data_IF_329636660066
#
_entry.id   IF_329636660066
#
_cell.length_a   1.000
_cell.length_b   1.000
_cell.length_c   1.000
_cell.angle_alpha   90.00
_cell.angle_beta   90.00
_cell.angle_gamma   90.00
#
_symmetry.space_group_name_H-M   'P 1'
#
loop_
_entity.id
_entity.type
_entity.pdbx_description
1 polymer ?
#
# COMPACT_ATOMS: atom_id res chain seq x y z
N UNK A 1 17.94 4.34 11.21
CA UNK A 1 17.35 4.80 10.43
C UNK A 1 17.60 5.02 9.10
N UNK A 2 17.56 3.99 8.27
CA UNK A 2 18.64 4.59 7.42
C UNK A 2 17.75 5.82 5.62
N UNK A 3 18.05 6.86 5.74
CA UNK A 3 17.54 7.64 4.82
C UNK A 3 15.64 7.58 4.50
N UNK A 4 15.08 8.57 5.92
CA UNK A 4 13.88 8.33 6.03
C UNK A 4 13.14 9.42 4.72
N UNK A 5 12.03 8.72 4.32
CA UNK A 5 11.25 9.38 3.37
C UNK A 5 10.06 10.43 4.41
N UNK A 6 9.38 9.50 4.91
CA UNK A 6 8.44 10.22 6.32
C UNK A 6 8.63 9.09 7.16
N UNK A 7 8.41 9.56 8.57
CA UNK A 7 8.31 9.07 9.95
C UNK A 7 7.34 8.98 10.40
N UNK A 8 7.06 7.65 11.35
CA UNK A 8 5.85 8.63 12.28
C UNK A 8 6.37 7.69 13.59
N UNK A 9 5.45 7.02 14.76
CA UNK A 9 5.80 6.24 16.16
C UNK A 9 6.75 5.52 16.08
N UNK A 10 6.55 4.75 15.38
CA UNK A 10 7.19 3.20 15.45
C UNK A 10 7.75 2.44 13.98
N UNK A 11 7.23 3.45 12.64
CA UNK A 11 7.98 2.87 11.38
C UNK A 11 8.24 4.33 10.71
N UNK A 12 8.93 3.65 9.71
CA UNK A 12 9.16 5.37 8.89
C UNK A 12 9.22 4.42 7.48
N UNK A 13 9.36 4.96 6.22
CA UNK A 13 8.90 5.06 4.73
C UNK A 13 10.15 5.41 4.53
N UNK A 14 10.85 4.76 3.01
CA UNK A 14 12.13 4.95 2.84
C UNK A 14 11.73 4.27 1.07
N UNK A 15 13.00 5.11 0.03
CA UNK A 15 13.04 4.50 -0.56
C UNK A 15 13.48 2.98 -1.05
N UNK A 16 13.22 2.01 -1.70
CA UNK A 16 13.21 0.66 -1.94
C UNK A 16 15.08 0.37 -1.90
N UNK A 17 15.76 -0.64 -0.98
CA UNK A 17 17.27 -0.75 -2.15
C UNK A 17 17.15 -2.24 -2.31
N UNK A 18 18.57 -2.58 -3.02
CA UNK A 18 18.64 -3.47 -3.65
C UNK A 18 18.76 -4.42 -2.52
N UNK A 19 18.88 -4.29 -1.37
CA UNK A 19 19.11 -5.41 -0.09
C UNK A 19 17.44 -5.66 0.17
N UNK A 20 16.70 -4.66 0.20
CA UNK A 20 15.11 -4.77 0.22
C UNK A 20 14.70 -6.33 -0.51
N UNK A 21 15.01 -5.87 -1.76
CA UNK A 21 14.49 -6.60 -3.02
C UNK A 21 15.11 -8.69 -3.28
N UNK A 22 16.20 -8.14 -2.25
CA UNK A 22 17.37 -9.63 -2.37
C UNK A 22 16.92 -9.95 -0.53
N UNK A 23 16.26 -9.69 -0.07
CA UNK A 23 15.89 -9.78 1.02
C UNK A 23 14.38 -10.58 1.57
N UNK A 24 13.32 -10.42 2.09
CA UNK A 24 12.15 -11.21 2.56
C UNK A 24 10.88 -10.72 1.38
N UNK A 25 11.40 -9.70 0.66
CA UNK A 25 10.33 -8.78 0.31
C UNK A 25 10.01 -9.73 -1.33
N UNK A 26 10.36 -10.50 -1.69
CA UNK A 26 9.94 -11.64 -2.57
C UNK A 26 9.32 -13.12 -2.13
N UNK A 27 9.65 -13.53 -0.55
CA UNK A 27 9.15 -14.16 0.05
C UNK A 27 7.57 -14.22 0.46
N UNK A 28 7.42 -12.67 0.88
CA UNK A 28 6.09 -11.97 1.33
C UNK A 28 5.07 -12.22 0.06
N UNK A 29 5.43 -12.11 -1.00
CA UNK A 29 4.55 -12.03 -2.04
C UNK A 29 4.63 -13.73 -3.21
N UNK A 30 5.12 -14.69 -2.33
CA UNK A 30 5.07 -16.30 -2.64
C UNK A 30 4.08 -16.86 -1.56
N UNK A 31 3.93 -15.64 -0.52
CA UNK A 31 2.92 -16.47 1.31
C UNK A 31 1.90 -16.21 0.55
N UNK A 32 0.74 -17.44 0.25
CA UNK A 32 -0.31 -17.61 -0.12
C UNK A 32 -1.14 -16.56 1.46
N UNK A 33 -0.70 -16.26 2.41
CA UNK A 33 -1.84 -15.54 3.63
C UNK A 33 -1.45 -14.45 3.19
N UNK A 34 -0.31 -13.57 3.30
CA UNK A 34 -0.22 -12.61 3.15
C UNK A 34 -0.31 -11.81 1.50
N UNK A 35 -0.51 -12.80 0.46
CA UNK A 35 -0.96 -12.52 -0.70
C UNK A 35 -2.54 -12.88 -1.07
N UNK A 36 -3.22 -13.01 0.20
CA UNK A 36 -4.69 -13.59 0.39
C UNK A 36 -5.38 -12.94 -0.47
N UNK A 37 -5.23 -11.60 -0.50
CA UNK A 37 -6.71 -10.34 -1.15
C UNK A 37 -5.75 -9.62 -1.94
N UNK A 38 -4.17 -10.29 -2.64
CA UNK A 38 -3.84 -9.36 -3.82
C UNK A 38 -4.19 -9.80 -5.20
N UNK A 39 -3.61 -9.05 -5.95
CA UNK A 39 -4.37 -9.27 -7.45
C UNK A 39 -3.59 -10.76 -8.11
N UNK A 40 -2.19 -10.44 -7.70
CA UNK A 40 -1.00 -11.31 -8.00
C UNK A 40 -0.53 -12.24 -7.37
N UNK A 41 -1.51 -12.94 -6.48
CA UNK A 41 -0.93 -13.77 -6.02
C UNK A 41 -1.09 -15.46 -6.29
N UNK A 42 -1.28 -15.52 -7.43
CA UNK A 42 -1.33 -16.50 -8.17
C UNK A 42 -0.18 -16.71 -9.43
N UNK A 43 0.73 -15.39 -9.29
CA UNK A 43 1.77 -16.17 -9.73
C UNK A 43 3.05 -16.01 -9.03
N UNK A 44 4.23 -16.99 -8.94
CA UNK A 44 5.00 -16.96 -8.03
C UNK A 44 6.45 -16.17 -8.55
N UNK A 45 6.82 -15.95 -7.52
CA UNK A 45 7.30 -14.55 -7.44
C UNK A 45 8.54 -14.84 -7.16
N UNK A 46 10.03 -14.73 -7.61
CA UNK A 46 10.78 -15.57 -7.34
C UNK A 46 12.07 -14.13 -7.14
N UNK A 47 13.16 -14.65 -6.46
CA UNK A 47 14.46 -13.47 -6.24
C UNK A 47 14.32 -12.42 -7.34
N UNK A 48 14.67 -13.11 -8.28
CA UNK A 48 15.29 -12.48 -10.16
C UNK A 48 13.82 -11.44 -10.22
N UNK A 49 12.72 -12.06 -10.14
CA UNK A 49 11.47 -10.89 -10.64
C UNK A 49 11.43 -9.95 -9.36
N UNK A 50 11.45 -9.90 -7.51
CA UNK A 50 11.90 -8.93 -7.41
C UNK A 50 12.79 -8.06 -7.40
N UNK A 51 13.83 -8.30 -7.90
CA UNK A 51 14.76 -7.29 -8.21
C UNK A 51 14.64 -7.09 -9.77
N UNK A 52 13.66 -7.78 -10.80
CA UNK A 52 13.92 -6.58 -12.08
C UNK A 52 12.35 -5.78 -11.70
N UNK A 53 11.40 -6.01 -11.20
CA UNK A 53 10.55 -5.47 -9.95
C UNK A 53 11.10 -3.92 -9.41
N UNK A 54 11.67 -3.87 -8.62
CA UNK A 54 12.86 -2.90 -8.01
C UNK A 54 13.59 -2.03 -9.02
N UNK A 55 14.01 -2.50 -9.72
CA UNK A 55 14.88 -1.98 -10.88
C UNK A 55 13.68 -1.30 -11.69
N UNK A 56 12.73 -1.97 -12.16
CA UNK A 56 11.57 -0.93 -13.29
C UNK A 56 11.40 -0.03 -12.40
N UNK A 57 11.80 0.17 -10.65
CA UNK A 57 10.48 1.54 -10.34
C UNK A 57 11.52 2.79 -10.50
N UNK A 58 13.12 2.50 -11.20
CA UNK A 58 13.80 3.72 -11.14
C UNK A 58 13.48 4.88 -12.24
N UNK A 59 12.74 4.01 -13.33
CA UNK A 59 12.25 4.76 -14.38
C UNK A 59 10.66 4.50 -14.57
N UNK A 60 10.26 4.18 -13.81
CA UNK A 60 8.28 4.14 -13.59
C UNK A 60 7.62 6.20 -13.18
N UNK A 61 7.47 5.92 -14.24
CA UNK A 61 6.43 7.33 -14.27
C UNK A 61 5.17 7.46 -13.28
N UNK A 62 4.52 6.28 -13.58
CA UNK A 62 3.25 6.07 -13.19
C UNK A 62 2.91 5.02 -11.75
N UNK A 63 4.23 4.94 -10.59
CA UNK A 63 4.50 3.89 -9.48
C UNK A 63 5.26 4.58 -8.68
N UNK A 64 5.15 4.82 -7.60
CA UNK A 64 5.80 5.12 -6.03
C UNK A 64 5.92 3.83 -5.43
N UNK A 65 6.81 3.13 -4.67
CA UNK A 65 6.92 2.73 -3.65
C UNK A 65 7.71 3.00 -2.60
N UNK A 66 7.33 2.22 -1.04
CA UNK A 66 8.34 2.90 -0.33
C UNK A 66 8.56 1.45 0.42
N UNK A 67 9.60 1.16 1.04
CA UNK A 67 9.50 0.61 1.98
C UNK A 67 9.16 0.96 3.46
N UNK A 68 8.80 -0.14 4.03
CA UNK A 68 8.21 0.31 5.22
C UNK A 68 9.17 -0.33 6.38
N UNK A 69 9.68 0.22 7.38
CA UNK A 69 10.75 -0.03 8.01
C UNK A 69 11.00 0.34 9.71
N UNK A 70 10.88 -0.79 10.79
CA UNK A 70 10.93 -0.42 12.18
C UNK A 70 11.73 0.83 12.31
N UNK A 71 11.58 1.93 13.01
CA UNK A 71 12.42 2.64 13.87
C UNK A 71 13.58 1.82 14.88
N UNK A 72 13.05 1.05 15.23
CA UNK A 72 13.76 0.54 16.77
C UNK A 72 15.11 -0.22 16.22
N UNK A 73 15.32 -1.01 14.93
CA UNK A 73 16.15 -2.28 14.13
C UNK A 73 16.54 -2.09 12.89
N UNK A 74 15.85 -0.58 12.39
CA UNK A 74 15.96 -0.74 10.79
C UNK A 74 15.40 -1.76 9.95
N UNK A 75 14.69 -2.95 10.44
CA UNK A 75 13.87 -4.22 9.79
C UNK A 75 12.84 -3.60 9.05
N UNK A 76 12.83 -3.79 7.72
CA UNK A 76 11.99 -3.97 6.12
C UNK A 76 10.94 -5.03 6.45
N UNK A 77 9.69 -4.58 6.94
CA UNK A 77 9.02 -5.23 7.29
C UNK A 77 7.73 -5.08 6.44
N UNK A 78 7.60 -4.22 5.34
CA UNK A 78 6.27 -4.69 4.37
C UNK A 78 7.13 -3.56 3.10
N UNK A 79 5.56 -3.07 2.55
CA UNK A 79 5.56 -2.14 1.50
C UNK A 79 4.45 -1.70 1.17
N UNK A 80 4.62 -0.29 0.82
CA UNK A 80 3.06 0.67 0.21
C UNK A 80 4.03 1.47 -0.66
N UNK A 81 2.93 2.00 -1.32
CA UNK A 81 2.63 2.63 -2.48
C UNK A 81 1.74 3.13 -3.50
N UNK A 82 1.94 3.91 -4.22
CA UNK A 82 1.25 4.63 -5.35
C UNK A 82 1.40 3.77 -6.85
N UNK A 83 -0.14 3.91 -7.40
CA UNK A 83 0.27 3.11 -8.94
C UNK A 83 -0.59 4.05 -9.57
N UNK A 84 -0.77 3.26 -11.03
CA UNK A 84 -1.46 4.37 -12.04
C UNK A 84 -1.67 5.67 -11.05
N UNK A 85 -0.56 6.11 -11.48
CA UNK A 85 -0.60 7.61 -11.08
C UNK A 85 -0.78 8.37 -12.27
N UNK A 86 -1.87 9.14 -12.26
CA UNK A 86 -2.11 9.87 -13.64
C UNK A 86 -1.29 11.76 -13.22
N UNK A 87 -0.67 12.11 -13.41
CA UNK A 87 -0.01 13.57 -13.00
C UNK A 87 -1.14 14.80 -13.51
N UNK A 88 -1.35 14.74 -14.16
CA UNK A 88 -2.36 15.64 -15.05
C UNK A 88 -3.98 15.93 -14.85
N UNK A 89 -4.12 14.26 -13.99
CA UNK A 89 -5.45 14.62 -13.38
C UNK A 89 -5.27 14.45 -11.97
N UNK A 90 -3.87 14.28 -11.40
CA UNK A 90 -3.62 14.11 -9.80
C UNK A 90 -4.17 12.97 -9.36
N UNK A 91 -4.18 11.89 -9.43
CA UNK A 91 -4.57 11.04 -8.92
C UNK A 91 -3.96 9.21 -9.46
N UNK A 92 -4.07 8.25 -7.90
CA UNK A 92 -3.74 7.28 -7.89
C UNK A 92 -4.64 6.37 -7.46
N UNK A 93 -3.85 5.14 -7.28
CA UNK A 93 -4.22 4.00 -6.35
C UNK A 93 -3.53 3.73 -5.16
N UNK A 94 -4.05 3.42 -3.92
CA UNK A 94 -3.20 2.85 -3.43
C UNK A 94 -3.17 1.58 -2.67
N UNK A 95 -2.14 1.05 -2.33
CA UNK A 95 -1.43 -0.16 -2.05
C UNK A 95 -0.38 -0.11 -0.97
N UNK A 96 -0.68 -1.09 0.40
CA UNK A 96 0.00 -1.82 1.26
C UNK A 96 0.03 -3.55 1.50
N UNK A 97 1.31 -3.52 1.78
CA UNK A 97 1.49 -4.91 2.28
C UNK A 97 2.35 -4.76 3.16
N UNK A 98 1.71 -5.26 4.36
CA UNK A 98 3.22 -5.93 5.95
C UNK A 98 3.41 -7.57 5.91
N UNK A 99 4.50 -7.93 5.13
CA UNK A 99 5.34 -8.99 4.85
C UNK A 99 5.67 -9.58 6.35
N UNK A 100 5.76 -8.98 7.00
CA UNK A 100 6.21 -9.44 8.54
C UNK A 100 5.25 -9.98 9.62
N UNK A 101 5.60 -11.12 9.38
CA UNK A 101 3.70 -11.59 10.27
C UNK A 101 3.43 -11.14 11.77
N UNK A 102 5.06 -10.74 12.23
CA UNK A 102 5.15 -10.58 13.68
C UNK A 102 4.58 -8.92 13.65
N UNK A 103 5.00 -8.27 12.50
CA UNK A 103 4.50 -7.00 12.91
C UNK A 103 3.14 -6.29 12.14
N UNK A 104 2.58 -7.38 11.70
CA UNK A 104 1.36 -7.18 10.87
C UNK A 104 -0.08 -7.16 11.82
N UNK A 105 0.09 -5.90 12.18
CA UNK A 105 -1.08 -5.57 13.56
C UNK A 105 -1.71 -3.78 12.81
N UNK A 106 -2.95 -3.77 13.34
CA UNK A 106 -3.33 -2.71 12.66
C UNK A 106 -3.08 -1.04 13.45
N UNK A 107 -1.92 -1.32 13.88
CA UNK A 107 -1.18 0.20 14.45
C UNK A 107 -0.23 0.64 13.66
N UNK A 108 0.88 -0.70 12.75
CA UNK A 108 1.58 -0.32 11.95
C UNK A 108 1.10 -0.28 10.27
N UNK A 109 -0.16 -0.99 10.17
CA UNK A 109 -1.02 -0.43 9.46
C UNK A 109 -1.68 0.82 8.90
N UNK A 110 -2.24 1.30 9.77
CA UNK A 110 -2.66 2.68 10.37
C UNK A 110 -1.48 3.79 10.21
N UNK A 111 -0.53 3.39 10.64
CA UNK A 111 0.91 4.30 10.58
C UNK A 111 1.66 4.81 9.12
N UNK A 112 1.76 3.49 8.13
CA UNK A 112 1.98 2.87 7.09
C UNK A 112 0.81 4.06 6.16
N UNK A 113 -0.38 3.41 6.30
CA UNK A 113 -1.14 4.18 5.59
C UNK A 113 -1.10 5.73 5.73
N UNK A 114 -1.57 6.32 7.15
CA UNK A 114 -1.11 8.04 7.11
C UNK A 114 -0.17 8.28 6.02
N UNK A 115 1.38 7.38 6.55
CA UNK A 115 2.39 8.26 6.48
C UNK A 115 2.57 8.16 4.27
N UNK A 116 1.54 6.96 3.70
CA UNK A 116 1.58 7.25 2.53
C UNK A 116 0.28 8.79 1.79
N UNK A 117 -0.71 8.48 3.02
CA UNK A 117 -1.78 9.65 2.30
C UNK A 117 -1.24 10.72 2.56
N UNK A 118 -0.41 10.99 3.68
CA UNK A 118 0.44 12.54 3.67
C UNK A 118 1.27 12.35 2.94
N UNK A 119 2.28 11.71 2.31
CA UNK A 119 3.37 12.40 1.14
C UNK A 119 2.33 12.20 -0.37
N UNK A 120 1.60 11.52 -0.53
CA UNK A 120 0.24 11.45 -1.46
C UNK A 120 -0.12 13.19 -1.87
N UNK A 121 -1.11 13.41 -0.75
CA UNK A 121 -1.54 14.65 -1.22
C UNK A 121 -0.57 15.67 -0.60
N UNK A 122 0.16 16.04 0.36
CA UNK A 122 1.07 17.00 0.68
C UNK A 122 2.31 17.51 0.00
N UNK A 123 3.45 16.00 -0.30
CA UNK A 123 4.24 16.10 -1.11
C UNK A 123 3.91 15.92 -2.24
N UNK A 124 3.27 15.18 -3.09
CA UNK A 124 2.99 14.74 -4.47
C UNK A 124 2.38 15.56 -4.94
N UNK A 125 1.44 16.64 -4.26
CA UNK A 125 -0.07 16.94 -5.05
C UNK A 125 -0.73 16.49 -5.41
N UNK A 126 -1.32 14.95 -5.13
CA UNK A 126 -2.35 14.34 -5.96
C UNK A 126 -3.74 14.93 -4.87
N UNK A 127 -4.99 14.49 -5.64
CA UNK A 127 -6.22 15.28 -5.34
C UNK A 127 -6.94 14.06 -4.79
N UNK A 128 -6.57 13.29 -5.52
CA UNK A 128 -7.54 11.83 -5.49
C UNK A 128 -6.88 10.72 -5.25
N UNK A 129 -7.33 9.77 -4.46
CA UNK A 129 -6.60 8.51 -4.57
C UNK A 129 -7.48 7.61 -4.45
N UNK A 130 -7.71 6.20 -4.71
CA UNK A 130 -8.32 5.43 -5.28
C UNK A 130 -8.06 4.04 -3.83
N UNK A 131 -8.62 3.60 -3.43
CA UNK A 131 -8.90 1.72 -3.06
C UNK A 131 -9.49 1.16 -3.23
N UNK A 132 -8.97 -0.37 -3.83
CA UNK A 132 -9.74 -1.07 -4.48
C UNK A 132 -9.37 -2.55 -3.88
N UNK A 133 -10.06 -3.33 -2.97
CA UNK A 133 -10.32 -4.50 -2.74
C UNK A 133 -11.16 -5.65 -2.69
N UNK A 134 -11.12 -6.99 -2.33
CA UNK A 134 -11.85 -8.13 -2.94
C UNK A 134 -13.29 -7.73 -1.61
N UNK A 135 -13.88 -7.68 -2.19
CA UNK A 135 -15.52 -7.93 -0.87
C UNK A 135 -15.63 -8.36 0.54
N UNK A 136 -14.69 -10.12 0.40
CA UNK A 136 -14.09 -10.78 1.91
C UNK A 136 -13.43 -10.51 2.23
N UNK A 137 -12.39 -9.06 1.72
CA UNK A 137 -11.34 -8.70 2.94
C UNK A 137 -12.01 -8.29 3.62
N UNK A 138 -11.56 -8.45 5.02
CA UNK A 138 -12.00 -7.92 6.15
C UNK A 138 -11.25 -6.76 7.00
N UNK A 139 -10.03 -6.27 6.27
CA UNK A 139 -9.23 -5.53 6.85
C UNK A 139 -9.37 -4.05 6.33
N UNK A 140 -9.15 -4.42 4.89
CA UNK A 140 -9.22 -2.65 3.89
C UNK A 140 -10.46 -2.35 4.04
N UNK A 141 -11.52 -2.64 3.97
CA UNK A 141 -12.67 -1.78 4.72
C UNK A 141 -12.82 -1.11 5.65
N UNK A 142 -11.61 -1.56 6.82
CA UNK A 142 -11.60 -0.85 8.19
C UNK A 142 -10.97 0.11 8.15
N UNK A 143 -10.08 0.23 7.56
CA UNK A 143 -8.85 0.84 7.34
C UNK A 143 -9.07 2.40 6.49
N UNK A 144 -9.40 1.81 5.19
CA UNK A 144 -10.69 2.73 4.20
C UNK A 144 -11.74 4.01 5.31
N UNK A 145 -11.98 2.71 5.45
CA UNK A 145 -13.43 4.40 6.69
C UNK A 145 -12.55 4.73 7.70
N UNK A 146 -11.57 4.22 8.35
CA UNK A 146 -10.83 5.04 9.33
C UNK A 146 -10.07 6.07 8.35
N UNK A 147 -9.52 6.04 7.25
CA UNK A 147 -8.87 6.95 6.71
C UNK A 147 -10.11 7.74 6.05
N UNK A 148 -11.79 7.91 5.87
CA UNK A 148 -12.81 8.31 4.93
C UNK A 148 -12.93 7.97 3.77
N UNK A 149 -12.52 7.14 3.55
CA UNK A 149 -12.62 6.92 2.22
C UNK A 149 -13.72 5.76 1.68
N UNK A 150 -14.60 6.79 0.93
CA UNK A 150 -15.93 6.56 0.79
C UNK A 150 -15.93 5.14 -0.66
N UNK A 151 -16.87 4.33 -0.34
CA UNK A 151 -17.45 3.56 -1.46
C UNK A 151 -18.50 4.07 -2.42
N UNK A 152 -17.59 4.29 -3.85
CA UNK A 152 -17.84 5.05 -4.92
C UNK A 152 -18.45 3.66 -6.27
N UNK A 153 -18.01 2.63 -5.70
CA UNK A 153 -18.62 1.36 -6.57
C UNK A 153 -18.06 0.15 -6.51
N UNK A 154 -19.06 -1.29 -6.98
CA UNK A 154 -18.86 -1.93 -7.09
C UNK A 154 -19.06 -2.87 -8.11
N UNK A 155 -18.01 -4.01 -8.47
CA UNK A 155 -17.63 -4.75 -9.30
C UNK A 155 -18.73 -6.03 -9.10
N UNK A 156 -19.75 -6.59 -9.39
CA UNK A 156 -19.97 -8.28 -8.79
C UNK A 156 -19.42 -9.46 -9.42
N UNK A 157 -19.11 -9.85 -8.35
CA UNK A 157 -17.91 -11.28 -9.57
C UNK A 157 -16.89 -10.84 -10.17
N UNK A 158 -16.29 -10.24 -9.84
CA UNK A 158 -15.25 -9.64 -11.03
C UNK A 158 -13.47 -9.74 -10.58
N UNK A 159 -13.25 -10.76 -9.38
CA UNK A 159 -12.41 -11.26 -9.15
C UNK A 159 -12.21 -12.73 -8.31
N UNK A 160 -11.59 -13.17 -8.33
CA UNK A 160 -11.47 -14.37 -7.75
C UNK A 160 -10.12 -14.60 -6.53
N UNK A 161 -11.00 -15.29 -5.52
CA UNK A 161 -10.23 -14.97 -3.83
C UNK A 161 -10.37 -16.72 -3.58
N UNK A 162 -9.07 -17.51 -3.72
CA UNK A 162 -9.48 -19.15 -3.22
C UNK A 162 -10.35 -19.65 -3.66
N UNK A 163 -9.91 -19.51 -5.23
CA UNK A 163 -10.90 -19.95 -6.21
C UNK A 163 -12.37 -20.07 -6.28
N UNK A 164 -12.75 -18.71 -5.57
CA UNK A 164 -14.04 -18.68 -5.71
C UNK A 164 -14.20 -16.86 -5.94
N UNK A 165 -15.56 -16.83 -7.09
CA UNK A 165 -15.81 -15.29 -7.48
C UNK A 165 -15.83 -14.21 -5.93
N UNK A 166 -15.89 -13.60 -6.34
CA UNK A 166 -15.88 -12.29 -5.07
C UNK A 166 -16.16 -10.78 -6.27
N UNK A 167 -16.64 -9.78 -5.16
CA UNK A 167 -16.68 -8.43 -5.82
C UNK A 167 -15.46 -7.59 -5.91
N UNK A 168 -15.14 -6.84 -6.35
CA UNK A 168 -14.33 -5.80 -6.27
C UNK A 168 -15.35 -4.85 -5.93
N UNK A 169 -14.62 -4.15 -4.62
CA UNK A 169 -15.24 -2.64 -3.87
C UNK A 169 -14.27 -1.65 -4.35
N UNK A 170 -14.67 -0.54 -4.59
CA UNK A 170 -14.12 0.62 -5.29
C UNK A 170 -14.31 1.68 -4.21
N UNK A 171 -13.41 2.02 -3.75
CA UNK A 171 -13.53 3.49 -2.38
C UNK A 171 -12.43 4.64 -3.35
N UNK A 172 -13.16 5.76 -2.72
CA UNK A 172 -12.06 7.28 -3.25
C UNK A 172 -11.92 8.06 -2.24
N UNK A 173 -10.93 8.59 -1.90
CA UNK A 173 -10.61 9.74 -1.08
C UNK A 173 -10.01 11.03 -1.73
N UNK A 174 -10.30 12.00 -1.41
CA UNK A 174 -10.33 13.32 -2.13
C UNK A 174 -9.36 13.63 -1.11
N UNK A 175 -8.58 14.84 -1.24
CA UNK A 175 -7.19 15.54 -0.53
C UNK A 175 -8.59 16.66 0.42
N UNK A 176 -9.54 16.86 -0.11
CA UNK A 176 -10.37 17.95 0.41
C UNK A 176 -10.90 17.01 1.98
N UNK A 177 -11.82 16.15 1.24
CA UNK A 177 -12.12 15.24 2.47
C UNK A 177 -11.20 14.95 3.18
N UNK A 178 -10.19 13.87 3.35
CA UNK A 178 -8.98 14.12 4.10
C UNK A 178 -8.48 15.31 4.96
N UNK A 179 -8.25 16.45 4.73
CA UNK A 179 -7.71 17.62 5.29
C UNK A 179 -8.88 18.54 6.35
N UNK A 180 -10.00 17.94 5.81
CA UNK A 180 -11.74 18.37 6.59
C UNK A 180 -11.35 17.18 8.12
N UNK A 181 -10.97 15.67 7.39
CA UNK A 181 -10.75 15.02 8.85
C UNK A 181 -9.75 15.68 9.51
N UNK A 182 -8.46 15.74 9.35
CA UNK A 182 -7.35 16.10 9.80
C UNK A 182 -7.67 17.09 10.77
N UNK A 183 -8.59 18.19 10.69
CA UNK A 183 -8.68 19.45 11.13
C UNK A 183 -9.35 19.15 12.21
N UNK A 184 -9.97 17.79 12.44
CA UNK A 184 -11.12 17.77 13.81
C UNK A 184 -11.02 16.52 14.61
N UNK A 185 -9.56 16.08 14.06
CA UNK A 185 -8.76 15.81 15.00
C UNK A 185 -7.58 16.46 15.87
N UNK A 186 -7.27 17.65 15.68
CA UNK A 186 -6.43 18.32 16.38
C UNK A 186 -8.08 19.09 17.59
#
# INVERSE_FOLDING_TARGET
MNNPYAISSNIYLRAPTLQDAEGSWHEWFSDPETTKYLGDRYLPNSKEKQIAFFQSLQDSNDRVVFSICKIENDEHIGVCGLSAINWFHSNADISYVIGNKQSNNANIITEAVSLLLESAFNRMNLLNLRSAHAGSNPVTPLIDKMFGFKVIGKLDDYIICDGKRDDLIISQLSKDDWLTRNKRSL
#
